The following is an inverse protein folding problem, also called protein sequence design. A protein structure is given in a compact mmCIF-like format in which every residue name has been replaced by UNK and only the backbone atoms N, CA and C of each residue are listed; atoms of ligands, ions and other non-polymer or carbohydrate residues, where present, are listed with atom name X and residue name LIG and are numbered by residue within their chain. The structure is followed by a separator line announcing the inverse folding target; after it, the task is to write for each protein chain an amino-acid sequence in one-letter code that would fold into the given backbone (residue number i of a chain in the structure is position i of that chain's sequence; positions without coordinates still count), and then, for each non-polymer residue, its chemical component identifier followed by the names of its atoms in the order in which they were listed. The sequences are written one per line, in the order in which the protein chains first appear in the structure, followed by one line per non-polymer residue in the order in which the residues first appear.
data_IF_714253726089
#
_entry.id   IF_714253726089
#
_cell.length_a   1.000
_cell.length_b   1.000
_cell.length_c   1.000
_cell.angle_alpha   90.00
_cell.angle_beta   90.00
_cell.angle_gamma   90.00
#
_symmetry.space_group_name_H-M   'P 1'
#
loop_
_entity.id
_entity.type
_entity.pdbx_description
1 polymer ?
#
# COMPACT_ATOMS: atom_id res chain seq x y z
N UNK A 1 -24.25 -23.62 13.51
CA UNK A 1 -23.54 -23.59 11.86
C UNK A 1 -23.35 -21.84 12.05
N UNK A 2 -21.85 -21.71 12.60
CA UNK A 2 -21.54 -19.94 12.87
C UNK A 2 -20.29 -20.10 12.61
N UNK A 3 -19.91 -19.35 11.27
CA UNK A 3 -18.55 -19.19 11.39
C UNK A 3 -18.18 -18.29 10.05
N UNK A 4 -18.68 -18.74 8.73
CA UNK A 4 -18.42 -18.80 7.40
C UNK A 4 -18.72 -17.45 7.19
N UNK A 5 -19.58 -16.42 7.70
CA UNK A 5 -20.28 -15.21 7.05
C UNK A 5 -19.21 -14.27 6.62
N UNK A 6 -17.84 -14.16 7.10
CA UNK A 6 -16.82 -13.09 7.09
C UNK A 6 -15.61 -13.02 5.76
N UNK A 7 -15.54 -14.48 5.07
CA UNK A 7 -14.43 -14.48 4.61
C UNK A 7 -14.62 -15.05 2.97
N UNK A 8 -13.80 -14.12 2.15
CA UNK A 8 -13.87 -13.86 0.68
C UNK A 8 -12.75 -14.74 0.03
N UNK A 9 -12.66 -16.07 -0.86
CA UNK A 9 -11.81 -16.53 -1.25
C UNK A 9 -11.35 -15.41 -2.21
N UNK A 10 -10.03 -15.45 -2.77
CA UNK A 10 -9.27 -14.19 -3.70
C UNK A 10 -9.70 -15.26 -4.92
N UNK A 11 -9.98 -15.19 -5.90
CA UNK A 11 -10.23 -15.16 -7.57
C UNK A 11 -9.32 -14.52 -8.32
N UNK A 12 -8.66 -13.67 -8.16
CA UNK A 12 -8.06 -13.21 -9.23
C UNK A 12 -6.86 -13.76 -9.41
N UNK A 13 -6.39 -13.88 -10.34
CA UNK A 13 -5.16 -14.69 -11.22
C UNK A 13 -4.12 -13.87 -10.79
N UNK A 14 -3.88 -12.68 -10.51
CA UNK A 14 -2.73 -11.82 -10.27
C UNK A 14 -2.30 -11.95 -8.88
N UNK A 15 -3.22 -11.91 -7.97
CA UNK A 15 -3.25 -11.67 -6.79
C UNK A 15 -3.81 -13.28 -5.56
N UNK A 16 -3.94 -14.38 -6.47
CA UNK A 16 -4.92 -15.64 -5.39
C UNK A 16 -3.91 -16.72 -4.95
N UNK A 17 -2.10 -16.03 -4.55
CA UNK A 17 -1.45 -16.66 -3.68
C UNK A 17 -0.35 -15.92 -2.81
N UNK A 18 -0.05 -16.34 -1.70
CA UNK A 18 0.60 -15.34 -1.42
C UNK A 18 2.12 -14.81 -2.27
N UNK A 19 2.81 -15.55 -2.86
CA UNK A 19 3.77 -15.41 -4.08
C UNK A 19 3.50 -14.38 -4.62
N UNK A 20 2.59 -14.39 -5.62
CA UNK A 20 1.65 -13.40 -6.58
C UNK A 20 1.47 -12.18 -6.04
N UNK A 21 0.83 -12.03 -4.83
CA UNK A 21 0.50 -10.79 -4.01
C UNK A 21 2.05 -9.68 -3.30
N UNK A 22 3.26 -11.11 -3.06
CA UNK A 22 4.21 -10.81 -2.96
C UNK A 22 5.10 -10.08 -3.69
N UNK A 23 5.15 -10.22 -5.17
CA UNK A 23 5.35 -10.23 -6.64
C UNK A 23 4.66 -8.85 -6.77
N UNK A 24 3.39 -8.58 -6.65
CA UNK A 24 3.01 -7.19 -6.85
C UNK A 24 3.23 -6.34 -6.18
N UNK A 25 3.31 -6.59 -4.71
CA UNK A 25 3.73 -5.88 -3.54
C UNK A 25 4.95 -5.33 -3.94
N UNK A 26 6.13 -5.83 -4.36
CA UNK A 26 7.43 -5.75 -4.49
C UNK A 26 7.91 -4.73 -5.73
N UNK A 27 7.07 -4.72 -6.83
CA UNK A 27 6.88 -3.68 -7.70
C UNK A 27 6.95 -2.37 -7.42
N UNK A 28 5.75 -2.18 -6.43
CA UNK A 28 6.26 -0.93 -5.43
C UNK A 28 7.08 -0.24 -4.18
N UNK A 29 7.06 -1.46 -3.50
CA UNK A 29 7.54 -1.35 -2.48
C UNK A 29 8.90 -2.36 -1.86
N UNK A 30 9.63 -2.21 -0.96
CA UNK A 30 10.96 -3.20 -0.38
C UNK A 30 10.29 -4.11 -0.36
N UNK A 31 11.31 -5.09 -0.11
CA UNK A 31 11.14 -6.43 0.20
C UNK A 31 10.15 -6.71 1.59
N UNK A 32 10.76 -5.98 1.80
CA UNK A 32 10.96 -5.92 3.87
C UNK A 32 9.43 -5.33 3.91
N UNK A 33 9.23 -4.68 3.74
CA UNK A 33 7.63 -3.69 3.48
C UNK A 33 6.76 -4.42 2.92
N UNK A 34 6.97 -4.76 1.75
CA UNK A 34 5.74 -5.99 1.05
C UNK A 34 5.48 -7.54 2.14
N UNK A 35 6.70 -7.73 2.76
CA UNK A 35 5.87 -8.40 3.90
C UNK A 35 5.22 -8.51 4.92
N UNK A 36 5.77 -7.10 5.21
CA UNK A 36 5.07 -6.24 6.20
C UNK A 36 3.78 -6.07 6.49
N UNK A 37 3.29 -5.30 4.85
CA UNK A 37 1.86 -5.62 4.55
C UNK A 37 0.89 -6.73 4.13
N UNK A 38 1.77 -7.81 4.05
CA UNK A 38 0.66 -9.03 3.71
C UNK A 38 0.80 -9.54 5.13
N UNK A 39 1.46 -9.56 5.95
CA UNK A 39 1.12 -9.62 7.35
C UNK A 39 0.23 -8.96 7.59
N UNK A 40 -0.08 -7.80 7.44
CA UNK A 40 -1.26 -6.98 8.10
C UNK A 40 -2.41 -6.84 6.93
N UNK A 41 -2.53 -7.50 6.07
CA UNK A 41 -3.79 -8.09 5.42
C UNK A 41 -4.67 -8.94 6.32
N UNK A 42 -4.26 -9.63 6.92
CA UNK A 42 -4.57 -10.90 7.26
C UNK A 42 -5.26 -11.96 6.36
N UNK A 43 -5.13 -12.23 5.62
CA UNK A 43 -5.14 -13.45 4.97
C UNK A 43 -5.11 -14.55 5.29
N UNK A 44 -5.63 -15.50 4.80
CA UNK A 44 -6.48 -16.92 5.63
C UNK A 44 -5.59 -17.93 4.41
N UNK A 45 -4.96 -18.71 4.40
CA UNK A 45 -4.20 -20.17 3.36
C UNK A 45 -5.12 -21.38 3.66
N UNK A 46 -6.20 -21.71 2.92
CA UNK A 46 -6.92 -23.04 3.05
C UNK A 46 -6.70 -23.89 1.76
N UNK A 47 -6.48 -24.93 2.09
CA UNK A 47 -6.72 -25.81 0.58
C UNK A 47 -5.53 -24.98 -0.55
N UNK A 48 -4.45 -24.70 0.07
CA UNK A 48 -3.72 -23.91 -0.95
C UNK A 48 -4.22 -22.77 -1.81
N UNK A 49 -5.50 -22.23 -0.88
CA UNK A 49 -6.11 -20.79 -1.81
C UNK A 49 -5.87 -20.00 -0.53
N UNK A 50 -6.14 -18.87 -0.80
CA UNK A 50 -5.47 -17.48 0.12
C UNK A 50 -7.40 -16.88 0.49
N UNK A 51 -7.76 -16.87 1.11
CA UNK A 51 -9.06 -16.04 1.85
C UNK A 51 -8.63 -14.88 2.95
N UNK A 52 -9.48 -13.93 2.67
CA UNK A 52 -9.37 -12.34 3.55
C UNK A 52 -10.31 -12.17 4.00
N UNK A 53 -10.66 -11.20 5.31
CA UNK A 53 -11.62 -10.88 5.93
C UNK A 53 -12.57 -9.99 5.09
N UNK A 54 -14.17 -10.10 5.40
CA UNK A 54 -14.90 -8.94 4.11
C UNK A 54 -14.53 -8.23 5.19
N UNK A 55 -14.04 -6.67 5.09
CA UNK A 55 -13.87 -5.27 4.71
C UNK A 55 -13.81 -4.11 3.71
N UNK A 56 -14.28 -3.40 4.02
CA UNK A 56 -13.71 -1.77 3.26
C UNK A 56 -13.06 -1.20 3.71
N UNK A 57 -12.72 -0.12 3.08
CA UNK A 57 -11.25 0.80 3.71
C UNK A 57 -11.28 2.06 2.43
N UNK A 58 -11.71 2.80 2.45
CA UNK A 58 -11.12 3.71 1.87
C UNK A 58 -10.56 4.95 2.25
N UNK A 59 -10.21 6.19 1.68
CA UNK A 59 -9.32 7.28 1.54
C UNK A 59 -10.06 8.52 1.40
N UNK A 60 -9.69 9.88 1.69
CA UNK A 60 -10.40 10.81 1.50
C UNK A 60 -8.92 11.63 0.80
N UNK A 61 -7.79 10.98 1.25
CA UNK A 61 -6.05 11.68 0.18
C UNK A 61 -6.61 11.47 -1.03
N UNK A 62 -6.01 12.86 -1.40
CA UNK A 62 -5.97 13.13 -2.72
C UNK A 62 -4.60 13.09 -3.19
N UNK A 63 -3.87 11.63 -3.67
CA UNK A 63 -2.51 11.56 -3.70
C UNK A 63 -2.40 12.23 -4.98
N UNK A 64 -3.42 12.53 -6.03
CA UNK A 64 -3.48 12.84 -7.66
C UNK A 64 -2.48 14.32 -7.49
N UNK A 65 -3.72 15.45 -6.80
CA UNK A 65 -3.01 16.94 -6.63
C UNK A 65 -2.26 16.97 -5.05
N UNK A 66 -1.64 15.84 -4.39
CA UNK A 66 -0.61 15.90 -3.81
C UNK A 66 0.40 16.82 -4.14
N UNK A 67 1.24 17.77 -3.33
CA UNK A 67 2.17 18.91 -3.70
C UNK A 67 3.25 18.16 -3.21
N UNK A 68 4.33 18.10 -3.80
CA UNK A 68 5.65 17.35 -3.24
C UNK A 68 6.21 18.96 -2.73
N UNK A 69 6.61 18.81 -1.63
CA UNK A 69 7.30 20.59 -0.37
C UNK A 69 8.75 20.55 -0.87
N UNK A 70 9.30 19.05 -0.35
CA UNK A 70 10.52 19.05 -0.37
C UNK A 70 10.99 17.61 -0.45
N UNK A 71 12.26 17.31 -1.37
CA UNK A 71 13.06 15.88 -1.64
C UNK A 71 14.15 16.05 -0.97
N UNK A 72 14.67 15.14 -0.10
CA UNK A 72 16.11 15.07 -0.10
C UNK A 72 16.67 13.93 0.06
N UNK A 73 17.86 14.08 -0.73
CA UNK A 73 18.44 12.25 -1.45
C UNK A 73 19.73 12.44 -0.61
N UNK A 74 20.12 11.30 -0.42
CA UNK A 74 21.55 10.47 0.43
C UNK A 74 21.38 9.27 0.26
N UNK A 75 22.94 9.34 -0.86
CA UNK A 75 22.72 7.64 -0.81
C UNK A 75 22.02 6.89 -1.99
N UNK A 76 21.53 5.76 -1.12
CA UNK A 76 20.88 5.41 -1.62
C UNK A 76 18.59 5.46 -1.02
N UNK A 77 19.14 6.67 -0.54
CA UNK A 77 17.49 6.92 0.32
C UNK A 77 17.03 8.47 -0.22
N UNK A 78 16.33 8.43 -0.39
CA UNK A 78 15.09 9.55 -0.97
C UNK A 78 14.26 10.02 0.32
N UNK A 79 14.09 10.68 1.12
CA UNK A 79 13.08 11.45 1.90
C UNK A 79 11.39 12.52 1.13
N UNK A 80 10.60 12.44 0.80
CA UNK A 80 9.51 13.09 0.05
C UNK A 80 8.67 13.70 1.19
N UNK A 81 8.57 15.09 1.41
CA UNK A 81 7.89 15.59 2.05
C UNK A 81 6.26 16.41 0.99
N UNK A 82 4.95 15.78 1.32
CA UNK A 82 4.10 16.31 0.52
C UNK A 82 3.30 16.93 1.17
N UNK A 83 2.46 17.56 0.78
CA UNK A 83 0.77 18.03 1.15
C UNK A 83 0.11 17.32 0.55
N UNK A 84 -1.06 16.87 1.03
CA UNK A 84 -1.76 15.62 0.87
C UNK A 84 -3.28 16.98 0.81
N UNK A 85 -3.95 16.87 0.01
CA UNK A 85 -5.50 17.52 0.23
C UNK A 85 -6.60 16.17 0.60
N UNK A 86 -7.22 16.81 1.24
CA UNK A 86 -8.11 16.07 1.65
C UNK A 86 -9.92 16.14 0.87
N UNK A 87 -10.12 15.40 0.19
CA UNK A 87 -11.57 15.88 -0.62
C UNK A 87 -12.58 15.04 -0.49
N UNK A 88 -13.94 15.13 -0.99
CA UNK A 88 -15.36 14.77 -0.86
C UNK A 88 -15.36 14.37 -2.33
N UNK A 89 -15.21 15.71 -3.26
CA UNK A 89 -15.60 15.63 -4.54
C UNK A 89 -14.30 16.57 -5.09
N UNK A 90 -14.04 16.85 -6.98
CA UNK A 90 -12.97 17.52 -7.07
C UNK A 90 -12.66 18.99 -6.68
N UNK A 91 -13.99 19.59 -5.88
CA UNK A 91 -14.05 21.10 -5.78
C UNK A 91 -13.63 21.33 -4.50
N UNK A 92 -13.93 20.73 -3.63
CA UNK A 92 -14.35 20.31 -2.24
C UNK A 92 -13.44 19.90 -1.36
N UNK A 93 -12.09 20.92 -1.32
CA UNK A 93 -11.32 20.45 -0.48
C UNK A 93 -11.46 20.92 1.39
N UNK A 94 -11.47 19.69 2.11
CA UNK A 94 -11.84 19.79 3.38
C UNK A 94 -10.36 20.22 4.21
N UNK A 95 -9.54 19.50 4.30
CA UNK A 95 -8.18 19.51 4.65
C UNK A 95 -7.29 19.08 3.76
N UNK A 96 -6.20 19.21 4.72
CA UNK A 96 -4.72 18.66 3.89
C UNK A 96 -3.90 17.78 5.40
N UNK A 97 -3.08 17.12 5.11
CA UNK A 97 -2.59 16.28 6.36
C UNK A 97 -0.66 16.80 4.89
N UNK A 98 0.29 16.14 6.25
CA UNK A 98 1.87 16.26 5.79
C UNK A 98 2.51 15.18 5.68
N UNK A 99 2.81 14.98 4.52
CA UNK A 99 3.24 13.08 4.86
C UNK A 99 4.80 13.46 4.44
N UNK A 100 5.10 11.78 4.66
CA UNK A 100 6.55 11.88 4.75
C UNK A 100 6.67 10.57 4.19
N UNK A 101 7.47 10.52 2.82
CA UNK A 101 7.61 9.11 1.92
C UNK A 101 8.99 9.00 1.80
N UNK A 102 9.48 7.55 2.38
CA UNK A 102 10.98 7.43 2.38
C UNK A 102 10.84 6.35 0.90
N UNK A 103 11.90 6.23 0.29
CA UNK A 103 12.39 5.54 -0.45
C UNK A 103 13.95 4.93 -0.73
N UNK A 104 14.13 3.91 -0.93
CA UNK A 104 15.39 3.28 -1.03
C UNK A 104 15.12 2.91 -2.45
N UNK A 105 16.54 3.14 -2.89
CA UNK A 105 17.24 2.63 -4.27
C UNK A 105 17.87 1.17 -4.12
N UNK A 106 17.33 0.04 -4.81
CA UNK A 106 17.67 -0.84 -4.34
C UNK A 106 18.84 -1.67 -6.24
N UNK A 107 19.82 -2.22 -6.06
CA UNK A 107 20.46 -2.30 -7.11
C UNK A 107 19.63 -3.28 -8.39
N UNK A 108 19.14 -2.93 -9.26
CA UNK A 108 18.37 -3.81 -10.54
C UNK A 108 17.04 -3.95 -10.66
N UNK A 109 16.15 -3.19 -9.16
CA UNK A 109 14.82 -2.76 -9.30
C UNK A 109 14.76 -1.58 -9.24
N UNK A 110 15.56 -0.72 -8.82
CA UNK A 110 15.10 1.09 -8.90
C UNK A 110 14.57 1.50 -7.60
N UNK A 111 14.41 2.68 -7.59
CA UNK A 111 13.49 2.93 -6.42
C UNK A 111 12.22 2.07 -6.00
N UNK A 112 12.33 2.05 -4.52
CA UNK A 112 11.23 1.28 -3.47
C UNK A 112 10.78 1.95 -2.67
N UNK A 113 9.70 1.77 -2.51
CA UNK A 113 8.81 2.57 -0.93
C UNK A 113 9.16 1.94 0.05
N UNK A 114 9.71 2.91 0.60
CA UNK A 114 10.02 1.97 2.39
C UNK A 114 9.02 2.55 3.77
N UNK A 115 8.09 3.48 3.27
CA UNK A 115 6.97 3.90 4.40
C UNK A 115 5.10 3.38 3.76
N UNK A 116 4.61 3.08 4.35
CA UNK A 116 3.34 3.11 4.01
C UNK A 116 2.45 4.27 4.23
N UNK A 117 1.50 4.70 3.25
CA UNK A 117 0.80 6.01 3.68
C UNK A 117 -0.45 5.42 3.15
N UNK A 118 -1.29 6.54 3.58
CA UNK A 118 -2.70 6.27 3.46
C UNK A 118 -3.55 7.24 3.16
#
# INVERSE_FOLDING_TARGET
MEGDSYWLYVRGERINSKEKILNLLNEVYTSKLSEKIYKDLNFEEIDGRIRRPVSDVGTLADYVNAKINHITVFRNRCKVEATVPHSMDDDDILSYSEETMEFVYEKGTGWRLNTLVF
#
